data_IF_708585341326
#
_entry.id   IF_708585341326
#
_cell.length_a   1.000
_cell.length_b   1.000
_cell.length_c   1.000
_cell.angle_alpha   90.00
_cell.angle_beta   90.00
_cell.angle_gamma   90.00
#
_symmetry.space_group_name_H-M   'P 1'
#
loop_
_entity.id
_entity.type
_entity.pdbx_description
1 polymer ?
#
# COMPACT_ATOMS: atom_id res chain seq x y z
N UNK A 1 -17.47 37.22 42.41
CA UNK A 1 -16.68 35.76 41.82
C UNK A 1 -16.90 35.51 40.60
N UNK A 2 -16.09 36.13 39.39
CA UNK A 2 -16.74 35.52 38.29
C UNK A 2 -16.25 34.43 37.68
N UNK A 3 -16.57 33.19 37.29
CA UNK A 3 -15.79 32.57 37.42
C UNK A 3 -15.69 32.14 35.53
N UNK A 4 -14.65 32.56 34.45
CA UNK A 4 -13.84 32.09 33.49
C UNK A 4 -14.29 30.88 32.66
N UNK A 5 -15.26 30.89 31.86
CA UNK A 5 -14.88 29.34 30.99
C UNK A 5 -14.63 29.72 29.81
N UNK A 6 -13.03 29.15 30.18
CA UNK A 6 -12.12 28.75 28.86
C UNK A 6 -12.92 27.66 27.86
N UNK A 7 -13.24 28.50 26.40
CA UNK A 7 -13.55 27.86 25.86
C UNK A 7 -13.03 26.80 24.99
N UNK A 8 -12.65 25.27 24.71
CA UNK A 8 -11.60 24.47 24.07
C UNK A 8 -12.13 24.74 22.79
N UNK A 9 -11.49 25.46 21.78
CA UNK A 9 -11.58 25.24 20.68
C UNK A 9 -10.72 23.86 19.78
N UNK A 10 -11.92 22.85 19.83
CA UNK A 10 -10.90 21.27 19.06
C UNK A 10 -11.45 21.59 17.44
N UNK A 11 -10.27 21.94 16.94
CA UNK A 11 -10.25 22.79 15.43
C UNK A 11 -9.95 20.49 14.91
N UNK A 12 -11.12 20.12 15.04
CA UNK A 12 -11.22 18.47 13.95
C UNK A 12 -10.88 19.17 12.66
N UNK A 13 -9.84 19.02 12.52
CA UNK A 13 -9.41 18.95 10.63
C UNK A 13 -9.62 18.08 9.95
N UNK A 14 -11.26 18.10 9.35
CA UNK A 14 -11.87 16.79 8.45
C UNK A 14 -10.70 16.72 7.33
N UNK A 15 -9.87 15.29 7.67
CA UNK A 15 -9.30 15.56 6.39
C UNK A 15 -10.21 15.28 5.25
N UNK A 16 -10.31 15.49 4.07
CA UNK A 16 -11.25 15.10 2.89
C UNK A 16 -10.62 14.31 2.11
N UNK A 17 -11.45 12.93 3.03
CA UNK A 17 -11.38 11.96 2.48
C UNK A 17 -11.83 11.87 1.01
N UNK A 18 -11.50 11.73 -0.11
CA UNK A 18 -11.62 11.47 -1.41
C UNK A 18 -13.04 10.58 -1.36
N UNK A 19 -14.10 11.70 -2.20
CA UNK A 19 -15.06 10.34 -2.87
C UNK A 19 -15.10 9.07 -3.58
N UNK A 20 -15.19 8.28 -2.56
CA UNK A 20 -15.06 6.63 -3.37
C UNK A 20 -15.15 6.63 -4.21
N UNK A 21 -16.15 7.40 -4.80
CA UNK A 21 -16.92 6.57 -6.49
C UNK A 21 -16.19 7.49 -7.42
N UNK A 22 -15.04 8.36 -6.97
CA UNK A 22 -13.94 8.81 -8.12
C UNK A 22 -12.64 7.86 -8.12
N UNK A 23 -12.46 7.09 -6.94
CA UNK A 23 -11.39 5.83 -7.27
C UNK A 23 -11.85 4.57 -8.04
N UNK A 24 -13.65 4.39 -7.80
CA UNK A 24 -13.99 3.83 -8.50
C UNK A 24 -14.11 3.18 -10.25
N UNK A 25 -14.58 4.58 -10.49
CA UNK A 25 -14.22 4.45 -12.30
C UNK A 25 -12.91 4.42 -12.82
N UNK A 26 -11.48 5.13 -11.58
CA UNK A 26 -10.29 4.47 -12.43
C UNK A 26 -10.22 3.13 -12.76
N UNK A 27 -10.65 2.05 -11.82
CA UNK A 27 -10.58 1.10 -11.46
C UNK A 27 -11.90 -0.22 -12.23
N UNK A 28 -11.83 -0.30 -13.77
CA UNK A 28 -13.23 -1.38 -14.11
C UNK A 28 -12.99 -2.26 -14.05
N UNK A 29 -12.27 -3.12 -12.93
CA UNK A 29 -12.08 -4.22 -12.62
C UNK A 29 -12.24 -4.08 -10.55
N UNK A 30 -13.38 -5.10 -10.06
CA UNK A 30 -13.47 -5.17 -8.54
C UNK A 30 -12.28 -5.56 -7.41
N UNK A 31 -10.64 -5.20 -8.29
CA UNK A 31 -9.39 -5.37 -8.29
C UNK A 31 -8.68 -4.21 -6.76
N UNK A 32 -8.50 -4.65 -5.66
CA UNK A 32 -7.77 -4.37 -4.19
C UNK A 32 -6.99 -3.00 -4.87
N UNK A 33 -7.22 -1.97 -4.27
CA UNK A 33 -6.45 -0.37 -4.16
C UNK A 33 -6.61 0.57 -3.43
N UNK A 34 -4.87 0.33 -3.25
CA UNK A 34 -4.54 1.32 -1.59
C UNK A 34 -4.05 2.63 -2.09
N UNK A 35 -3.72 3.74 -1.21
CA UNK A 35 -3.68 5.03 -1.89
C UNK A 35 -2.83 5.79 -0.31
N UNK A 36 -1.74 6.53 -0.33
CA UNK A 36 -1.14 7.37 0.65
C UNK A 36 -1.05 8.83 0.11
N UNK A 37 -0.88 9.73 1.18
CA UNK A 37 -0.46 10.72 0.62
C UNK A 37 1.09 11.20 0.60
N UNK A 38 1.60 11.82 0.06
CA UNK A 38 2.62 11.79 -0.69
C UNK A 38 2.85 13.44 0.42
N UNK A 39 4.62 13.82 0.23
CA UNK A 39 4.40 14.97 1.40
C UNK A 39 4.38 16.88 0.46
N UNK A 40 4.21 16.66 -1.16
CA UNK A 40 4.21 17.40 -1.82
C UNK A 40 2.59 17.17 -2.03
N UNK A 41 1.72 16.58 -0.93
CA UNK A 41 0.42 16.55 -0.96
C UNK A 41 -0.47 16.12 -2.04
N UNK A 42 0.22 15.52 -3.34
CA UNK A 42 -0.46 14.59 -3.72
C UNK A 42 -0.74 13.16 -3.49
N UNK A 43 -1.74 12.59 -3.81
CA UNK A 43 -2.34 10.90 -3.59
C UNK A 43 -1.41 10.09 -4.35
N UNK A 44 -0.72 9.30 -4.14
CA UNK A 44 -0.32 8.12 -4.83
C UNK A 44 -1.16 6.60 -4.36
N UNK A 45 -1.23 6.47 -5.53
CA UNK A 45 -2.02 5.00 -5.76
C UNK A 45 -1.10 3.73 -6.02
N UNK A 46 -1.65 2.71 -5.26
CA UNK A 46 -0.92 1.22 -5.48
C UNK A 46 -1.97 0.31 -6.08
N UNK A 47 -2.06 -0.58 -6.95
CA UNK A 47 -3.52 -1.02 -8.19
C UNK A 47 -2.76 -2.24 -8.84
N UNK A 48 -3.31 -2.73 -9.18
CA UNK A 48 -3.28 -4.16 -10.44
C UNK A 48 -3.38 -2.97 -11.93
N UNK A 49 -2.24 -3.01 -12.66
CA UNK A 49 -2.55 -2.40 -13.57
C UNK A 49 -2.59 -3.56 -15.48
N UNK A 50 -3.28 -3.28 -16.25
CA UNK A 50 -3.08 -3.90 -17.67
C UNK A 50 -1.88 -2.84 -18.24
N UNK A 51 -0.89 -3.73 -18.75
CA UNK A 51 0.17 -3.02 -19.38
C UNK A 51 -0.16 -3.32 -21.06
N UNK A 52 1.18 -2.87 -21.75
CA UNK A 52 0.44 -2.46 -23.07
C UNK A 52 0.95 -4.23 -24.04
N UNK A 53 1.58 -4.98 -23.14
CA UNK A 53 1.60 -6.43 -23.12
C UNK A 53 0.41 -7.33 -22.68
N UNK A 54 -0.59 -6.38 -22.34
CA UNK A 54 -1.79 -7.58 -21.82
C UNK A 54 -1.16 -7.90 -20.47
N UNK A 55 -0.42 -7.95 -19.66
CA UNK A 55 -0.07 -8.33 -18.43
C UNK A 55 -0.75 -7.57 -17.12
N UNK A 56 -2.08 -8.09 -16.60
CA UNK A 56 -1.88 -7.11 -15.27
C UNK A 56 -1.04 -7.56 -14.00
N UNK A 57 -0.27 -6.63 -13.88
CA UNK A 57 1.05 -6.49 -12.83
C UNK A 57 0.56 -5.18 -11.79
N UNK A 58 1.29 -5.43 -10.32
CA UNK A 58 1.33 -4.64 -10.05
C UNK A 58 1.76 -3.23 -10.27
N UNK A 59 1.23 -1.81 -10.01
CA UNK A 59 1.64 -0.69 -10.38
C UNK A 59 1.32 0.34 -9.24
N UNK A 60 2.09 1.26 -9.05
CA UNK A 60 2.00 2.47 -8.71
C UNK A 60 2.39 4.16 -9.40
N UNK A 61 1.68 4.89 -8.95
CA UNK A 61 1.31 6.31 -9.37
C UNK A 61 0.56 7.42 -8.70
N UNK A 62 1.16 8.45 -9.48
CA UNK A 62 0.38 10.06 -8.58
C UNK A 62 -1.10 9.82 -9.37
N UNK A 63 -1.80 9.95 -8.26
CA UNK A 63 -2.93 10.30 -8.84
C UNK A 63 -3.07 11.69 -9.63
N UNK A 64 -3.97 12.27 -10.25
CA UNK A 64 -4.38 13.80 -11.15
C UNK A 64 -5.65 13.40 -10.72
N UNK A 65 -5.87 14.95 -9.95
CA UNK A 65 -7.09 15.23 -9.59
C UNK A 65 -7.46 16.38 -11.11
N UNK A 66 -8.42 15.73 -11.40
CA UNK A 66 -9.20 16.51 -13.26
C UNK A 66 -10.53 16.86 -13.04
N UNK A 67 -11.04 18.50 -13.62
CA UNK A 67 -12.38 18.51 -13.21
C UNK A 67 -13.48 17.46 -14.08
N UNK A 68 -13.05 16.30 -14.18
CA UNK A 68 -13.83 15.07 -14.66
C UNK A 68 -13.49 13.84 -13.41
N UNK A 69 -12.79 14.01 -12.69
CA UNK A 69 -12.65 12.86 -11.68
C UNK A 69 -10.96 12.94 -11.43
N UNK A 70 -10.75 11.75 -10.63
CA UNK A 70 -9.89 11.55 -10.02
C UNK A 70 -9.06 10.63 -11.43
N UNK A 71 -7.75 10.62 -12.09
CA UNK A 71 -7.00 9.69 -13.12
C UNK A 71 -5.38 9.31 -12.29
N UNK A 72 -5.16 8.44 -13.23
CA UNK A 72 -3.82 8.36 -12.89
C UNK A 72 -2.90 9.51 -13.91
N UNK A 73 -1.77 9.76 -13.20
CA UNK A 73 -0.69 10.40 -13.88
C UNK A 73 -0.34 9.63 -14.58
N UNK A 74 -0.21 9.08 -16.12
CA UNK A 74 0.08 7.85 -16.88
C UNK A 74 2.31 8.25 -16.97
N UNK A 75 2.06 9.36 -16.85
CA UNK A 75 3.95 9.96 -16.76
C UNK A 75 4.46 9.37 -15.52
N UNK A 76 4.08 9.12 -14.62
CA UNK A 76 4.15 8.39 -13.08
C UNK A 76 4.33 7.09 -12.87
N UNK A 77 3.17 6.27 -13.92
CA UNK A 77 2.94 4.85 -14.06
C UNK A 77 4.03 4.49 -13.80
N UNK A 78 4.54 3.54 -12.81
CA UNK A 78 5.31 2.35 -12.72
C UNK A 78 5.02 1.03 -12.36
N UNK A 79 5.67 0.05 -13.03
CA UNK A 79 5.30 -1.52 -13.00
C UNK A 79 6.05 -1.83 -11.71
N UNK A 80 5.83 -2.56 -10.43
CA UNK A 80 6.22 -2.90 -9.15
C UNK A 80 6.65 -4.44 -9.34
N UNK A 81 5.76 -4.72 -10.12
CA UNK A 81 6.46 -6.83 -10.26
C UNK A 81 6.70 -6.90 -11.41
N UNK A 82 7.42 -8.20 -11.87
CA UNK A 82 7.47 -8.34 -13.32
C UNK A 82 7.11 -10.19 -13.72
N UNK A 83 6.15 -10.51 -12.98
CA UNK A 83 5.49 -11.74 -11.95
C UNK A 83 3.78 -12.03 -12.35
N UNK A 84 3.02 -10.46 -13.17
CA UNK A 84 1.66 -10.57 -13.27
C UNK A 84 1.18 -11.78 -14.07
N UNK A 85 -0.04 -11.65 -14.26
CA UNK A 85 -1.40 -12.43 -15.47
C UNK A 85 -1.90 -11.76 -16.34
N UNK A 86 -2.69 -12.77 -17.47
CA UNK A 86 -3.63 -12.11 -18.40
C UNK A 86 -4.91 -12.47 -17.67
N UNK A 87 -4.99 -13.02 -16.41
CA UNK A 87 -6.15 -12.73 -16.36
C UNK A 87 -6.29 -11.41 -14.80
N UNK A 88 -7.48 -10.77 -14.30
CA UNK A 88 -7.79 -9.62 -13.50
C UNK A 88 -7.76 -10.12 -11.93
N UNK A 89 -7.19 -9.09 -11.05
CA UNK A 89 -7.42 -9.10 -9.47
C UNK A 89 -6.28 -10.32 -9.18
N UNK A 90 -5.33 -10.98 -9.81
CA UNK A 90 -4.41 -11.51 -9.17
C UNK A 90 -3.82 -11.04 -7.59
N UNK A 91 -3.95 -10.18 -7.27
CA UNK A 91 -3.36 -9.45 -5.74
C UNK A 91 -4.29 -9.36 -5.03
N UNK A 92 -4.61 -9.76 -3.93
CA UNK A 92 -5.65 -9.76 -3.11
C UNK A 92 -5.95 -8.45 -1.97
N UNK A 93 -4.69 -8.57 -1.26
CA UNK A 93 -4.65 -7.40 -0.27
C UNK A 93 -3.09 -6.57 -1.02
N UNK A 94 -3.40 -4.87 -0.91
CA UNK A 94 -2.33 -4.24 -0.99
C UNK A 94 -2.17 -3.36 0.41
N UNK A 95 -0.71 -3.44 0.54
CA UNK A 95 -0.37 -2.10 1.67
C UNK A 95 0.53 -1.19 1.26
N UNK A 96 0.34 0.09 1.44
CA UNK A 96 1.90 0.97 0.88
C UNK A 96 1.93 1.92 2.14
N UNK A 97 3.32 2.41 2.32
CA UNK A 97 3.78 3.01 3.83
C UNK A 97 4.92 3.86 2.80
N UNK A 98 5.56 5.17 3.51
CA UNK A 98 6.70 5.88 3.47
C UNK A 98 7.84 5.15 3.72
N UNK A 99 9.08 4.86 2.80
CA UNK A 99 10.20 4.95 2.81
C UNK A 99 10.68 5.88 3.51
N UNK A 100 10.76 6.78 4.46
CA UNK A 100 11.88 7.36 4.48
C UNK A 100 11.53 8.88 3.21
N UNK A 101 12.81 9.68 2.98
CA UNK A 101 12.55 10.67 2.56
C UNK A 101 13.14 10.00 1.13
N UNK A 102 13.56 8.31 0.50
CA UNK A 102 13.63 8.17 -0.99
C UNK A 102 12.64 7.18 -0.94
N UNK A 103 11.55 7.09 -0.88
CA UNK A 103 10.74 5.58 -1.36
C UNK A 103 9.42 5.12 -0.65
N UNK A 104 9.00 4.42 -1.07
CA UNK A 104 8.04 3.64 -0.59
C UNK A 104 7.93 2.01 -0.35
N UNK A 105 7.98 1.52 0.81
CA UNK A 105 7.04 0.57 1.04
C UNK A 105 6.12 -0.12 0.57
N UNK A 106 6.20 -0.86 0.04
CA UNK A 106 4.80 -1.82 -0.82
C UNK A 106 4.96 -3.55 -0.09
N UNK A 107 3.25 -3.79 0.31
CA UNK A 107 2.89 -5.08 0.59
C UNK A 107 2.05 -5.79 -0.55
N UNK A 108 2.12 -7.17 -0.70
CA UNK A 108 1.24 -7.74 -1.47
C UNK A 108 0.80 -9.23 -0.75
N UNK A 109 -0.66 -9.42 -1.32
CA UNK A 109 -0.38 -10.81 -1.35
C UNK A 109 -0.99 -11.27 -2.73
N UNK A 110 -0.46 -12.71 -3.21
CA UNK A 110 -0.80 -13.02 -4.55
C UNK A 110 -1.73 -14.08 -4.82
N UNK A 111 -2.63 -14.32 -5.62
CA UNK A 111 -3.56 -15.23 -5.99
C UNK A 111 -3.08 -16.72 -6.09
N UNK A 112 -2.64 -16.27 -7.66
CA UNK A 112 -1.65 -17.14 -8.52
C UNK A 112 -0.76 -18.06 -7.91
N UNK A 113 0.43 -17.18 -7.04
CA UNK A 113 1.53 -17.62 -5.68
C UNK A 113 1.12 -17.14 -4.73
N UNK A 114 0.53 -18.05 -3.86
CA UNK A 114 -0.17 -17.83 -2.33
C UNK A 114 0.89 -17.02 -1.60
N UNK A 115 0.84 -16.18 -1.13
CA UNK A 115 1.99 -15.79 0.13
C UNK A 115 1.70 -14.17 0.22
N UNK A 116 2.83 -13.68 1.43
CA UNK A 116 2.57 -12.15 1.70
C UNK A 116 3.79 -11.67 1.15
N UNK A 117 3.76 -10.63 0.29
CA UNK A 117 5.14 -10.12 -0.39
C UNK A 117 5.67 -9.13 0.13
N UNK A 118 6.93 -8.35 0.10
CA UNK A 118 7.31 -7.01 0.33
C UNK A 118 8.37 -6.30 -0.22
N UNK A 119 7.84 -5.01 -0.91
CA UNK A 119 9.07 -4.79 -1.64
C UNK A 119 9.36 -3.65 -0.93
N UNK A 120 10.86 -2.51 -1.40
CA UNK A 120 11.07 -1.33 -0.95
C UNK A 120 11.00 -0.62 -2.93
N UNK A 121 10.66 0.60 -2.82
CA UNK A 121 10.71 1.30 -4.39
C UNK A 121 11.58 2.46 -3.74
N UNK A 122 12.80 2.92 -4.18
CA UNK A 122 13.43 3.57 -4.34
C UNK A 122 13.72 4.79 -5.57
N UNK A 123 14.04 6.13 -4.87
CA UNK A 123 14.26 7.48 -5.31
C UNK A 123 13.57 7.74 -7.09
N UNK A 124 13.69 8.72 -7.39
CA UNK A 124 12.73 9.20 -8.41
C UNK A 124 13.09 8.31 -10.10
N UNK A 125 13.95 7.07 -9.44
CA UNK A 125 14.59 5.81 -10.27
C UNK A 125 13.43 5.45 -10.41
N UNK A 126 12.77 4.92 -9.34
CA UNK A 126 11.73 3.85 -8.61
C UNK A 126 11.91 2.31 -9.16
N UNK A 127 13.39 2.03 -8.41
CA UNK A 127 14.05 0.55 -8.73
C UNK A 127 13.17 -0.29 -7.18
N UNK A 128 12.91 -1.10 -8.12
CA UNK A 128 12.13 -2.28 -6.68
C UNK A 128 13.85 -2.97 -6.35
N UNK A 129 13.73 -3.13 -5.11
CA UNK A 129 14.32 -4.06 -3.85
C UNK A 129 13.70 -5.56 -4.76
N UNK A 130 14.81 -6.47 -4.87
CA UNK A 130 14.40 -7.68 -4.68
C UNK A 130 13.13 -8.09 -4.13
N UNK A 131 11.78 -8.79 -4.25
CA UNK A 131 10.88 -9.36 -3.63
C UNK A 131 11.36 -10.04 -2.39
N UNK A 132 11.11 -9.59 -1.13
CA UNK A 132 11.14 -10.84 0.15
C UNK A 132 9.66 -11.26 -0.07
N UNK A 133 9.50 -12.39 0.18
CA UNK A 133 8.02 -13.08 0.73
C UNK A 133 8.49 -13.57 1.77
N UNK A 134 7.04 -13.06 2.80
CA UNK A 134 7.42 -13.38 4.66
C UNK A 134 6.25 -14.68 4.80
N UNK A 135 5.04 -14.60 4.18
CA UNK A 135 4.78 -16.20 4.33
C UNK A 135 4.39 -16.52 2.64
N UNK A 136 4.38 -18.21 2.76
CA UNK A 136 3.59 -18.99 1.62
C UNK A 136 2.02 -19.19 1.79
N UNK A 137 1.52 -18.52 2.86
CA UNK A 137 -0.08 -19.12 3.01
C UNK A 137 -1.28 -17.75 2.28
N UNK A 138 -2.15 -18.58 1.74
CA UNK A 138 -3.10 -17.40 1.69
C UNK A 138 -2.98 -16.17 2.67
N UNK A 139 -3.55 -15.05 2.23
CA UNK A 139 -3.69 -13.71 3.52
C UNK A 139 -4.74 -13.00 3.19
N UNK A 140 -5.86 -13.05 4.43
CA UNK A 140 -7.02 -12.60 4.56
C UNK A 140 -7.16 -11.25 4.64
N UNK A 141 -5.90 -10.44 5.64
CA UNK A 141 -5.70 -9.13 5.72
C UNK A 141 -4.56 -8.63 5.78
N UNK A 142 -4.22 -7.57 5.38
CA UNK A 142 -2.46 -7.21 5.88
C UNK A 142 -2.92 -5.56 6.00
N UNK A 143 -1.56 -5.12 7.00
CA UNK A 143 -1.52 -4.01 7.72
C UNK A 143 0.20 -3.78 7.69
N UNK A 144 0.34 -2.13 6.96
CA UNK A 144 1.87 -1.99 6.97
C UNK A 144 2.60 -0.70 7.90
N UNK A 145 3.15 -0.47 8.86
CA UNK A 145 3.47 0.56 9.05
C UNK A 145 4.82 0.79 8.85
N UNK A 146 5.02 2.33 8.95
CA UNK A 146 6.58 2.46 8.61
C UNK A 146 7.00 3.84 9.56
N UNK A 147 7.99 3.64 10.13
CA UNK A 147 8.17 5.22 10.99
C UNK A 147 9.60 4.60 11.82
N UNK A 148 10.23 5.85 11.67
CA UNK A 148 11.63 5.90 12.07
C UNK A 148 12.81 4.96 11.76
N UNK A 149 12.21 4.10 10.32
CA UNK A 149 13.44 3.34 9.85
C UNK A 149 13.18 2.03 10.26
N UNK A 150 11.78 2.03 11.45
CA UNK A 150 11.51 0.46 11.59
C UNK A 150 10.09 0.28 10.37
N UNK A 151 9.96 -0.99 10.29
CA UNK A 151 8.82 -1.12 9.32
C UNK A 151 8.06 -2.41 9.82
N UNK A 152 6.78 -2.10 10.40
CA UNK A 152 6.32 -3.40 10.62
C UNK A 152 5.19 -4.05 9.50
N UNK A 153 5.07 -5.22 9.70
CA UNK A 153 3.59 -5.84 8.62
C UNK A 153 3.22 -7.40 9.70
N UNK A 154 1.59 -6.88 9.43
CA UNK A 154 0.45 -7.76 10.13
C UNK A 154 0.01 -8.29 9.06
N UNK A 155 0.07 -9.84 9.19
CA UNK A 155 -1.03 -9.80 8.52
C UNK A 155 -2.27 -10.87 9.22
N UNK A 156 -3.04 -11.64 8.56
CA UNK A 156 -4.06 -12.91 8.96
C UNK A 156 -3.68 -14.01 8.32
N UNK A 157 -3.38 -14.62 8.59
CA UNK A 157 -3.33 -16.15 7.69
C UNK A 157 -4.36 -16.90 8.13
N UNK A 158 -4.58 -17.21 6.27
CA UNK A 158 -5.65 -17.88 6.44
C UNK A 158 -5.54 -19.68 6.66
N UNK A 159 -4.23 -20.05 6.90
CA UNK A 159 -4.01 -21.47 6.92
C UNK A 159 -4.54 -21.79 8.59
N UNK A 160 -4.08 -21.09 9.06
CA UNK A 160 -4.51 -20.90 11.14
C UNK A 160 -4.88 -20.07 11.77
N UNK A 161 -5.80 -18.79 11.10
CA UNK A 161 -6.73 -17.95 11.42
C UNK A 161 -5.99 -16.95 12.38
N UNK A 162 -4.71 -17.24 12.27
CA UNK A 162 -3.97 -16.30 13.55
C UNK A 162 -3.42 -14.91 12.59
N UNK A 163 -2.91 -14.18 13.86
CA UNK A 163 -2.64 -12.85 13.32
C UNK A 163 -1.10 -13.33 13.59
N UNK A 164 -0.02 -12.54 12.55
CA UNK A 164 1.35 -12.56 12.66
C UNK A 164 1.80 -10.95 12.21
N UNK A 165 3.22 -10.95 12.63
CA UNK A 165 4.21 -9.55 12.77
C UNK A 165 5.20 -10.43 12.01
N UNK A 166 5.97 -9.23 11.35
CA UNK A 166 7.12 -9.10 10.97
C UNK A 166 7.88 -8.17 10.82
N UNK A 167 9.36 -8.04 11.93
CA UNK A 167 9.52 -6.35 11.99
C UNK A 167 10.94 -6.32 11.27
N UNK A 168 10.99 -5.32 10.35
CA UNK A 168 12.46 -4.76 10.21
C UNK A 168 12.58 -3.37 10.98
N UNK A 169 14.14 -3.50 11.61
CA UNK A 169 14.79 -2.24 12.33
C UNK A 169 15.96 -1.83 11.07
N UNK A 170 15.94 -1.72 9.94
CA UNK A 170 16.66 -1.44 8.37
C UNK A 170 15.91 -0.93 7.60
N UNK A 171 14.63 -0.85 7.64
CA UNK A 171 14.17 0.39 6.49
C UNK A 171 14.01 -0.85 5.34
N UNK A 172 13.62 -2.22 5.98
CA UNK A 172 12.92 -3.23 5.30
C UNK A 172 14.29 -4.25 4.47
N UNK A 173 15.49 -3.87 4.65
CA UNK A 173 16.43 -4.47 3.90
C UNK A 173 16.83 -6.10 4.74
N UNK A 174 16.42 -6.32 5.87
CA UNK A 174 16.16 -7.16 6.72
C UNK A 174 15.35 -7.46 7.39
N UNK A 175 14.84 -8.63 8.05
CA UNK A 175 13.55 -9.02 8.22
C UNK A 175 13.73 -9.92 9.10
N UNK A 176 13.25 -9.53 10.76
CA UNK A 176 13.31 -11.03 11.67
C UNK A 176 12.29 -11.87 11.19
N UNK A 177 12.25 -12.97 11.72
CA UNK A 177 11.44 -14.41 11.44
C UNK A 177 9.86 -14.00 12.27
N UNK A 178 9.18 -14.21 11.21
CA UNK A 178 7.72 -13.97 11.90
C UNK A 178 7.26 -14.03 12.91
N UNK A 179 6.58 -13.83 13.66
CA UNK A 179 6.22 -14.04 15.21
C UNK A 179 4.77 -14.11 14.79
N UNK A 180 3.53 -15.41 15.67
CA UNK A 180 2.10 -14.91 15.88
C UNK A 180 2.40 -14.07 16.97
N UNK A 181 0.97 -13.33 16.96
CA UNK A 181 0.82 -12.48 17.77
C UNK A 181 -0.80 -12.91 18.52
N UNK A 182 0.20 -13.08 20.14
CA UNK A 182 -1.00 -13.28 20.91
C UNK A 182 -1.66 -12.61 21.17
N UNK A 183 -3.36 -12.68 20.90
CA UNK A 183 -4.22 -11.67 21.60
C UNK A 183 -4.62 -11.46 23.10
#
# INVERSE_FOLDING_TARGET
>A
MRLNFLKLVIFLTISPLLPRDALAELLDDHCPVTQIKADNGQTLLFFEHVFADGVHDLAIAYAQDSTQGLSVESQTLKRVTFGGERHACNFSNLAIARGGDWGWHLVWSSAKKPGLYYARMDGDAWVSSPVKRLSVSSIAEVALVAELGKVTINWLDMNDDKHYAAISDDEGRSWQTPQPLNK
#
